data_IF_168190974072
#
_entry.id   IF_168190974072
#
_cell.length_a   1.000
_cell.length_b   1.000
_cell.length_c   1.000
_cell.angle_alpha   90.00
_cell.angle_beta   90.00
_cell.angle_gamma   90.00
#
_symmetry.space_group_name_H-M   'P 1'
#
loop_
_entity.id
_entity.type
_entity.pdbx_description
1 polymer ?
#
# COMPACT_ATOMS: atom_id res chain seq x y z
N UNK A 1 -6.19 -7.45 7.24
CA UNK A 1 -5.52 -6.81 7.14
C UNK A 1 -3.92 -7.01 7.57
N UNK A 2 -3.78 -6.76 9.01
CA UNK A 2 -2.34 -7.39 9.73
C UNK A 2 -1.71 -8.31 9.13
N UNK A 3 -2.30 -9.06 8.97
CA UNK A 3 -1.32 -10.46 7.72
C UNK A 3 -0.71 -9.76 6.40
N UNK A 4 -1.57 -9.38 5.62
CA UNK A 4 -1.00 -8.56 4.66
C UNK A 4 -0.55 -7.45 4.56
N UNK A 5 -0.19 -6.66 5.60
CA UNK A 5 0.85 -5.59 6.15
C UNK A 5 1.81 -6.74 6.23
N UNK A 6 1.70 -7.47 7.25
CA UNK A 6 3.08 -8.04 7.83
C UNK A 6 3.65 -9.00 6.37
N UNK A 7 3.12 -9.57 5.55
CA UNK A 7 3.95 -10.38 4.55
C UNK A 7 4.43 -9.36 3.20
N UNK A 8 4.03 -8.24 2.87
CA UNK A 8 3.70 -7.70 1.84
C UNK A 8 4.42 -6.34 1.86
N UNK A 9 4.79 -5.70 3.15
CA UNK A 9 4.76 -3.99 3.59
C UNK A 9 6.01 -4.13 4.50
N UNK A 10 7.14 -3.44 3.86
CA UNK A 10 8.27 -3.21 4.91
C UNK A 10 8.16 -1.62 5.41
N UNK A 11 8.78 -1.14 6.35
CA UNK A 11 8.73 0.18 6.92
C UNK A 11 10.08 0.42 6.41
N UNK A 12 9.98 1.44 5.43
CA UNK A 12 11.17 2.50 5.16
C UNK A 12 11.32 3.89 5.10
N UNK A 13 11.52 4.46 5.45
CA UNK A 13 11.90 6.27 5.72
C UNK A 13 12.16 6.55 4.39
N UNK A 14 13.17 5.90 3.53
CA UNK A 14 13.69 5.91 2.45
C UNK A 14 12.73 6.25 1.13
N UNK A 15 11.25 5.07 1.23
CA UNK A 15 10.69 4.29 0.33
C UNK A 15 9.89 5.44 0.18
N UNK A 16 8.94 5.34 -1.17
CA UNK A 16 7.84 5.76 -1.57
C UNK A 16 6.67 4.90 -2.77
N UNK A 17 6.28 4.45 -2.07
CA UNK A 17 5.21 3.33 -3.00
C UNK A 17 3.50 4.15 -3.32
N UNK A 18 3.41 4.06 -4.48
CA UNK A 18 2.07 4.31 -4.85
C UNK A 18 0.90 3.92 -4.18
N UNK A 19 0.01 4.72 -4.20
CA UNK A 19 -1.70 3.91 -3.63
C UNK A 19 -1.96 2.96 -4.42
N UNK A 20 -1.62 3.30 -5.81
CA UNK A 20 -2.10 2.00 -7.13
C UNK A 20 -1.51 0.79 -6.33
N UNK A 21 -0.32 0.67 -6.89
CA UNK A 21 0.67 -0.37 -6.43
C UNK A 21 0.49 -1.29 -5.04
N UNK A 22 0.30 0.02 -3.87
CA UNK A 22 -0.29 -1.14 -3.11
C UNK A 22 -1.57 -1.82 -2.85
N UNK A 23 -2.32 -1.16 -3.59
CA UNK A 23 -3.70 -1.49 -3.75
C UNK A 23 -3.52 -3.06 -4.59
N UNK A 24 -3.12 -3.18 -5.78
CA UNK A 24 -2.94 -3.66 -6.79
C UNK A 24 -2.29 -5.61 -6.25
N UNK A 25 -1.26 -4.75 -4.79
CA UNK A 25 -0.42 -5.84 -4.01
C UNK A 25 -1.81 -6.09 -3.22
N UNK A 26 -2.81 -5.84 -2.96
CA UNK A 26 -3.73 -6.30 -1.75
C UNK A 26 -4.62 -7.05 -2.81
N UNK A 27 -4.75 -6.63 -4.12
CA UNK A 27 -5.81 -7.50 -5.02
C UNK A 27 -5.26 -8.87 -4.67
N UNK A 28 -4.00 -8.69 -5.97
CA UNK A 28 -3.51 -10.24 -5.60
C UNK A 28 -3.01 -11.09 -4.20
N UNK A 29 -2.76 -10.67 -3.32
CA UNK A 29 -3.02 -10.91 -1.72
C UNK A 29 -4.94 -11.95 -2.05
N UNK A 30 -5.55 -11.15 -1.82
CA UNK A 30 -6.62 -11.05 -1.70
C UNK A 30 -7.16 -12.62 -2.82
N UNK A 31 -7.08 -12.24 -4.06
CA UNK A 31 -7.09 -13.26 -4.74
C UNK A 31 -6.31 -14.85 -4.28
N UNK A 32 -5.34 -14.73 -4.19
CA UNK A 32 -4.58 -16.01 -3.49
C UNK A 32 -5.18 -16.59 -2.19
N UNK A 33 -5.69 -15.88 -1.35
CA UNK A 33 -6.04 -16.53 -0.14
C UNK A 33 -7.39 -16.57 -0.50
N UNK A 34 -8.11 -16.25 -1.45
CA UNK A 34 -9.40 -16.61 -1.64
C UNK A 34 -10.53 -15.67 -0.60
N UNK A 35 -9.61 -14.83 0.03
CA UNK A 35 -10.68 -13.72 0.30
C UNK A 35 -11.26 -12.38 0.05
N UNK A 36 -12.19 -12.14 0.38
CA UNK A 36 -13.14 -10.90 -0.24
C UNK A 36 -12.01 -9.76 -0.15
N UNK A 37 -11.94 -8.75 -1.66
CA UNK A 37 -11.28 -7.77 -1.53
C UNK A 37 -12.30 -6.66 -0.93
N UNK A 38 -11.53 -5.79 -0.15
CA UNK A 38 -12.00 -4.03 0.07
C UNK A 38 -11.81 -3.60 -0.85
N UNK A 39 -13.15 -2.61 -1.20
CA UNK A 39 -12.81 -1.03 -1.77
C UNK A 39 -11.57 -0.77 -1.98
N UNK A 40 -11.16 0.32 -2.71
CA UNK A 40 -9.94 1.19 -2.48
C UNK A 40 -9.95 2.41 -1.52
N UNK A 41 -11.20 2.86 -0.96
CA UNK A 41 -11.20 3.65 -0.09
C UNK A 41 -11.27 2.77 1.27
N UNK A 42 -11.84 1.58 1.60
CA UNK A 42 -11.59 0.91 2.60
C UNK A 42 -10.54 0.64 3.18
N UNK A 43 -9.55 -0.09 1.80
CA UNK A 43 -8.10 -0.39 2.01
C UNK A 43 -7.01 0.94 1.90
N UNK A 44 -7.58 1.90 1.80
CA UNK A 44 -7.06 3.36 2.06
C UNK A 44 -6.95 3.50 3.34
N UNK A 45 -8.53 3.64 4.51
CA UNK A 45 -9.12 3.87 5.43
C UNK A 45 -8.04 2.66 6.74
N UNK A 46 -7.67 1.51 6.25
CA UNK A 46 -7.25 0.38 6.88
C UNK A 46 -5.80 1.10 6.87
N UNK A 47 -5.48 1.33 5.76
CA UNK A 47 -3.83 1.25 5.91
C UNK A 47 -3.11 2.50 6.54
N UNK A 48 -4.32 3.75 6.66
CA UNK A 48 -4.73 4.61 7.95
C UNK A 48 -4.20 4.39 9.49
N UNK A 49 -5.33 3.37 9.43
CA UNK A 49 -6.13 3.35 11.02
C UNK A 49 -4.51 1.88 11.48
N UNK A 50 -3.66 1.51 10.43
CA UNK A 50 -2.56 0.71 10.88
C UNK A 50 -1.23 1.39 11.14
N UNK A 51 -1.49 2.59 10.84
CA UNK A 51 -0.06 3.54 10.51
C UNK A 51 0.76 3.07 9.47
N UNK A 52 0.32 2.83 8.20
CA UNK A 52 1.45 2.45 7.29
C UNK A 52 1.88 3.26 6.32
N UNK A 53 2.78 4.26 6.45
CA UNK A 53 3.52 5.19 6.18
C UNK A 53 2.53 6.99 5.96
N UNK A 54 3.23 7.54 6.02
CA UNK A 54 2.80 8.76 5.63
C UNK A 54 2.30 8.64 4.44
N UNK A 55 0.75 9.51 4.54
CA UNK A 55 -0.37 9.54 3.12
C UNK A 55 0.59 10.85 2.68
N UNK A 56 0.92 10.93 0.99
CA UNK A 56 1.40 12.34 0.65
C UNK A 56 0.58 12.62 -0.43
N UNK A 57 0.51 13.58 -0.92
CA UNK A 57 -0.66 14.18 -1.91
C UNK A 57 0.24 15.14 -2.84
N UNK A 58 1.75 15.23 -2.37
CA UNK A 58 2.14 16.33 -2.76
C UNK A 58 2.59 16.08 -4.26
N UNK A 59 2.10 16.97 -5.60
CA UNK A 59 2.54 17.17 -6.74
C UNK A 59 4.58 17.81 -6.68
N UNK A 60 5.08 16.68 -6.32
CA UNK A 60 6.60 17.34 -6.96
C UNK A 60 6.77 16.94 -8.23
N UNK A 61 6.79 17.47 -8.98
CA UNK A 61 7.45 17.56 -10.54
C UNK A 61 7.75 16.23 -10.67
N UNK A 62 8.72 14.87 -10.33
CA UNK A 62 8.84 14.07 -10.66
C UNK A 62 8.03 12.97 -10.40
N UNK A 63 7.06 13.09 -9.99
CA UNK A 63 5.95 12.11 -9.21
C UNK A 63 4.57 12.80 -9.88
N UNK A 64 4.63 13.09 -10.64
CA UNK A 64 3.69 13.99 -11.57
C UNK A 64 1.77 13.13 -11.05
N UNK A 65 1.85 14.20 -10.14
CA UNK A 65 -0.12 13.61 -9.63
C UNK A 65 -0.20 12.55 -8.84
N UNK A 66 0.87 11.67 -8.69
CA UNK A 66 0.32 10.41 -8.01
C UNK A 66 0.03 10.48 -6.69
N UNK A 67 -0.74 9.80 -5.82
CA UNK A 67 -0.81 9.73 -4.62
C UNK A 67 -0.04 8.38 -4.02
N UNK A 68 0.38 8.55 -3.19
CA UNK A 68 1.32 7.26 -2.40
C UNK A 68 1.21 7.35 -0.84
N UNK A 69 2.46 6.76 -0.45
CA UNK A 69 2.70 6.51 1.18
C UNK A 69 4.31 6.30 1.10
N UNK A 70 4.79 7.33 1.51
CA UNK A 70 6.14 7.73 2.43
C UNK A 70 6.31 6.64 3.23
N UNK A 71 7.36 6.14 3.80
CA UNK A 71 7.72 5.38 4.64
C UNK A 71 7.55 3.96 4.88
N UNK A 72 7.34 3.38 3.60
CA UNK A 72 6.52 2.14 3.11
C UNK A 72 7.34 2.09 1.67
N UNK A 73 7.91 0.79 1.77
CA UNK A 73 8.50 -0.52 0.40
C UNK A 73 7.59 -1.82 -0.11
N UNK A 74 7.38 -2.16 -0.70
CA UNK A 74 6.62 -3.18 -1.21
C UNK A 74 7.69 -4.24 -1.26
N UNK A 75 7.53 -5.31 -0.59
CA UNK A 75 8.17 -6.53 -0.35
C UNK A 75 8.14 -7.41 -1.48
N UNK A 76 8.92 -7.99 -2.39
CA UNK A 76 8.79 -9.15 -3.38
C UNK A 76 7.16 -9.76 -3.64
N UNK A 77 6.81 -9.99 -4.57
CA UNK A 77 5.78 -10.38 -4.77
C UNK A 77 5.67 -11.71 -4.37
N UNK A 78 4.89 -12.22 -3.67
CA UNK A 78 4.71 -13.93 -3.31
C UNK A 78 3.46 -14.74 -4.06
N UNK A 79 2.52 -14.01 -4.74
CA UNK A 79 1.67 -14.51 -5.11
C UNK A 79 1.31 -14.31 -6.91
#
# INVERSE_FOLDING_TARGET
MGKFIAENIERDINSFELTDDLYKRYLKYCSFYKIESLTRLKFGNQLKKFNVGIYDKRRRKVREGKVGRWGVRLLPCKY
#
